data_IF_914622922845
#
_entry.id   IF_914622922845
#
_cell.length_a   1.000
_cell.length_b   1.000
_cell.length_c   1.000
_cell.angle_alpha   90.00
_cell.angle_beta   90.00
_cell.angle_gamma   90.00
#
_symmetry.space_group_name_H-M   'P 1'
#
loop_
_entity.id
_entity.type
_entity.pdbx_description
1 polymer ?
#
# COMPACT_ATOMS: atom_id res chain seq x y z
N UNK A 1 12.92 29.18 -104.57
CA UNK A 1 11.51 27.96 -104.02
C UNK A 1 10.46 28.55 -103.32
N UNK A 2 9.26 28.70 -104.21
CA UNK A 2 7.95 29.10 -103.43
C UNK A 2 7.36 27.85 -102.70
N UNK A 3 7.80 27.79 -100.82
CA UNK A 3 6.93 26.60 -100.54
C UNK A 3 5.60 27.68 -100.68
N UNK A 4 4.49 26.28 -101.02
CA UNK A 4 3.35 26.21 -100.86
C UNK A 4 2.62 26.22 -99.36
N UNK A 5 1.73 27.50 -98.88
CA UNK A 5 1.43 27.07 -97.62
C UNK A 5 0.84 26.36 -97.02
N UNK A 6 0.19 25.04 -98.10
CA UNK A 6 -0.36 23.95 -97.33
C UNK A 6 0.75 23.39 -97.09
N UNK A 7 1.83 22.83 -97.59
CA UNK A 7 3.07 22.22 -97.27
C UNK A 7 3.64 22.73 -96.38
N UNK A 8 3.81 24.07 -95.97
CA UNK A 8 4.28 24.38 -95.18
C UNK A 8 3.95 24.19 -93.99
N UNK A 9 1.98 24.07 -93.72
CA UNK A 9 1.17 23.68 -92.80
C UNK A 9 1.46 22.39 -92.50
N UNK A 10 1.41 21.36 -93.34
CA UNK A 10 1.61 19.84 -93.26
C UNK A 10 2.75 19.69 -92.46
N UNK A 11 4.09 20.49 -92.73
CA UNK A 11 4.64 20.46 -92.16
C UNK A 11 5.34 20.45 -90.59
N UNK A 12 4.39 21.52 -90.16
CA UNK A 12 4.61 22.43 -88.90
C UNK A 12 3.49 21.05 -88.33
N UNK A 13 2.59 20.33 -89.21
CA UNK A 13 1.44 19.71 -87.99
C UNK A 13 2.07 18.67 -87.77
N UNK A 14 3.34 17.76 -88.57
CA UNK A 14 3.79 16.49 -88.42
C UNK A 14 5.16 16.66 -87.35
N UNK A 15 5.79 18.40 -87.63
CA UNK A 15 6.69 18.45 -86.29
C UNK A 15 6.02 18.84 -85.02
N UNK A 16 4.95 19.36 -85.10
CA UNK A 16 3.67 19.56 -83.46
C UNK A 16 3.67 17.55 -83.03
N UNK A 17 3.17 16.82 -84.05
CA UNK A 17 2.91 15.82 -83.76
C UNK A 17 4.14 14.64 -83.08
N UNK A 18 5.15 14.70 -83.92
CA UNK A 18 6.23 14.45 -83.37
C UNK A 18 6.53 14.78 -82.18
N UNK A 19 6.93 16.21 -81.76
CA UNK A 19 7.09 17.10 -80.14
C UNK A 19 5.93 16.22 -79.16
N UNK A 20 4.66 15.88 -79.29
CA UNK A 20 3.42 15.58 -78.75
C UNK A 20 3.53 13.70 -78.30
N UNK A 21 4.30 13.26 -79.63
CA UNK A 21 4.56 12.09 -79.45
C UNK A 21 5.81 11.50 -78.66
N UNK A 22 6.99 12.43 -78.85
CA UNK A 22 8.36 12.52 -77.92
C UNK A 22 7.90 12.51 -76.11
N UNK A 23 7.26 13.43 -76.72
CA UNK A 23 6.52 14.39 -74.77
C UNK A 23 5.93 13.01 -73.92
N UNK A 24 4.92 12.62 -75.00
CA UNK A 24 3.83 11.46 -74.22
C UNK A 24 5.05 10.32 -73.90
N UNK A 25 6.21 9.83 -74.79
CA UNK A 25 7.02 8.93 -74.38
C UNK A 25 7.76 9.15 -73.19
N UNK A 26 8.31 10.28 -73.03
CA UNK A 26 9.12 10.92 -72.32
C UNK A 26 8.25 10.37 -70.83
N UNK A 27 6.95 10.95 -70.87
CA UNK A 27 6.07 11.04 -69.46
C UNK A 27 5.93 9.42 -69.12
N UNK A 28 5.48 8.73 -69.97
CA UNK A 28 5.08 7.94 -69.63
C UNK A 28 6.39 6.85 -69.45
N UNK A 29 7.86 6.91 -69.48
CA UNK A 29 9.08 6.29 -69.27
C UNK A 29 9.14 6.70 -67.59
N UNK A 30 8.78 8.46 -67.66
CA UNK A 30 8.99 8.64 -66.14
C UNK A 30 7.77 8.17 -65.32
N UNK A 31 6.93 8.22 -65.47
CA UNK A 31 5.36 7.41 -65.01
C UNK A 31 6.35 5.50 -64.33
N UNK A 32 6.54 5.32 -65.13
CA UNK A 32 6.86 3.97 -64.89
C UNK A 32 8.14 4.30 -64.18
N UNK A 33 9.41 4.86 -64.46
CA UNK A 33 10.22 4.92 -63.56
C UNK A 33 9.71 5.20 -62.04
N UNK A 34 9.23 6.21 -62.00
CA UNK A 34 8.61 6.34 -60.68
C UNK A 34 7.57 5.74 -60.11
N UNK A 35 6.76 4.77 -61.14
CA UNK A 35 6.28 3.27 -60.56
C UNK A 35 7.23 2.29 -59.52
N UNK A 36 8.11 2.15 -60.87
CA UNK A 36 9.21 1.12 -60.20
C UNK A 36 9.72 1.48 -58.73
N UNK A 37 10.26 2.64 -58.59
CA UNK A 37 10.82 3.60 -57.26
C UNK A 37 9.78 3.20 -56.32
N UNK A 38 8.71 3.38 -56.96
CA UNK A 38 7.48 3.31 -55.51
C UNK A 38 7.14 2.08 -55.36
N UNK A 39 7.34 1.11 -56.38
CA UNK A 39 7.42 -0.54 -55.74
C UNK A 39 8.88 -0.31 -55.00
N UNK A 40 9.48 -0.24 -55.28
CA UNK A 40 10.82 -0.91 -54.69
C UNK A 40 10.89 -0.23 -53.11
N UNK A 41 10.29 0.84 -53.08
CA UNK A 41 10.29 1.55 -51.47
C UNK A 41 9.34 0.74 -50.54
N UNK A 42 8.05 0.39 -51.43
CA UNK A 42 7.29 -0.78 -50.39
C UNK A 42 7.48 -1.70 -50.35
N UNK A 43 8.27 -2.45 -51.17
CA UNK A 43 8.96 -3.82 -50.81
C UNK A 43 10.10 -3.00 -49.77
N UNK A 44 11.05 -2.58 -49.56
CA UNK A 44 11.82 -1.81 -48.42
C UNK A 44 11.49 -1.80 -47.34
N UNK A 45 10.17 -1.39 -47.53
CA UNK A 45 9.52 -0.73 -46.50
C UNK A 45 8.70 -2.37 -45.46
N UNK A 46 8.23 -2.59 -46.48
CA UNK A 46 7.63 -4.04 -46.21
C UNK A 46 8.82 -5.15 -45.24
N UNK A 47 10.06 -5.51 -45.86
CA UNK A 47 11.14 -5.65 -45.54
C UNK A 47 11.41 -5.72 -43.95
N UNK A 48 11.53 -4.17 -43.79
CA UNK A 48 11.58 -3.55 -42.59
C UNK A 48 10.76 -4.16 -41.95
N UNK A 49 9.58 -3.56 -41.93
CA UNK A 49 8.27 -4.07 -40.89
C UNK A 49 8.41 -5.08 -40.51
N UNK A 50 8.72 -6.26 -41.33
CA UNK A 50 8.90 -7.92 -41.26
C UNK A 50 9.85 -7.81 -39.93
N UNK A 51 10.97 -7.46 -40.26
CA UNK A 51 11.84 -7.39 -39.16
C UNK A 51 11.70 -6.88 -37.82
N UNK A 52 10.88 -5.71 -38.10
CA UNK A 52 10.41 -4.75 -36.26
C UNK A 52 8.95 -5.55 -35.75
N UNK A 53 8.52 -6.33 -36.69
CA UNK A 53 7.51 -7.30 -36.24
C UNK A 53 8.00 -8.52 -35.27
N UNK A 54 9.31 -9.16 -35.92
CA UNK A 54 9.54 -10.19 -35.45
C UNK A 54 10.42 -9.82 -33.98
N UNK A 55 10.80 -8.63 -34.22
CA UNK A 55 11.53 -8.15 -32.81
C UNK A 55 10.46 -7.51 -31.63
N UNK A 56 9.23 -6.88 -32.11
CA UNK A 56 8.66 -7.27 -31.32
C UNK A 56 7.58 -8.02 -30.37
N UNK A 57 7.17 -9.22 -31.50
CA UNK A 57 7.03 -10.18 -30.82
C UNK A 57 7.49 -10.78 -29.52
N UNK A 58 8.74 -11.03 -29.80
CA UNK A 58 10.00 -11.43 -28.99
C UNK A 58 10.23 -10.66 -28.08
N UNK A 59 9.78 -9.09 -28.09
CA UNK A 59 9.92 -8.15 -26.89
C UNK A 59 8.84 -8.85 -25.76
N UNK A 60 7.81 -8.99 -26.49
CA UNK A 60 6.17 -9.47 -25.93
C UNK A 60 6.83 -10.18 -25.01
N UNK A 61 7.09 -11.22 -25.72
CA UNK A 61 6.95 -13.10 -25.03
C UNK A 61 8.15 -12.43 -23.63
N UNK A 62 9.40 -11.89 -23.94
CA UNK A 62 9.92 -11.94 -22.99
C UNK A 62 9.47 -10.79 -21.88
N UNK A 63 8.65 -10.28 -22.25
CA UNK A 63 8.04 -9.09 -21.06
C UNK A 63 6.68 -9.82 -20.05
N UNK A 64 6.11 -11.17 -20.86
CA UNK A 64 5.24 -11.75 -20.32
C UNK A 64 6.18 -13.00 -19.85
N UNK A 65 7.30 -13.41 -19.89
CA UNK A 65 7.98 -14.20 -18.83
C UNK A 65 8.51 -13.43 -18.04
N UNK A 66 8.91 -12.53 -18.11
CA UNK A 66 9.38 -11.56 -16.91
C UNK A 66 8.27 -11.28 -15.58
N UNK A 67 7.21 -11.43 -16.36
CA UNK A 67 6.06 -10.92 -15.44
C UNK A 67 5.68 -12.36 -14.78
N UNK A 68 5.85 -13.26 -15.45
CA UNK A 68 5.49 -14.90 -14.98
C UNK A 68 6.66 -14.86 -13.89
N UNK A 69 7.94 -14.66 -14.08
CA UNK A 69 8.98 -14.92 -13.22
C UNK A 69 8.49 -14.04 -11.96
N UNK A 70 8.60 -12.81 -12.14
CA UNK A 70 8.00 -11.86 -10.68
C UNK A 70 6.87 -12.26 -10.15
N UNK A 71 5.71 -12.71 -10.73
CA UNK A 71 4.51 -13.18 -10.07
C UNK A 71 4.50 -14.68 -9.50
N UNK A 72 5.42 -15.16 -9.94
CA UNK A 72 5.66 -16.90 -9.52
C UNK A 72 6.68 -16.98 -7.93
N UNK A 73 7.75 -15.56 -8.36
CA UNK A 73 8.83 -15.13 -6.54
C UNK A 73 7.23 -14.40 -5.77
N UNK A 74 6.94 -13.60 -6.12
CA UNK A 74 5.44 -13.36 -5.48
C UNK A 74 5.08 -14.14 -4.74
N UNK A 75 4.23 -14.60 -5.32
CA UNK A 75 3.20 -16.20 -4.97
C UNK A 75 4.07 -16.93 -3.75
N UNK A 76 5.47 -17.35 -4.13
CA UNK A 76 6.04 -17.85 -3.63
C UNK A 76 6.68 -17.43 -2.02
N UNK A 77 7.05 -16.04 -2.06
CA UNK A 77 7.29 -14.98 -0.73
C UNK A 77 5.96 -14.97 0.03
N UNK A 78 4.60 -14.39 -0.82
CA UNK A 78 3.46 -14.65 -0.12
C UNK A 78 3.50 -16.34 0.97
N UNK A 79 3.30 -17.10 0.19
CA UNK A 79 3.47 -18.02 0.83
C UNK A 79 4.42 -18.59 1.77
N UNK A 80 5.42 -18.16 1.66
CA UNK A 80 6.90 -18.63 3.20
C UNK A 80 6.36 -17.34 3.98
N UNK A 81 5.42 -16.56 3.88
CA UNK A 81 4.90 -14.97 4.65
C UNK A 81 4.18 -15.98 5.35
N UNK A 82 3.18 -16.51 4.66
CA UNK A 82 2.27 -16.67 5.63
C UNK A 82 2.47 -18.47 6.47
N UNK A 83 4.02 -19.15 5.95
CA UNK A 83 4.27 -19.95 7.24
C UNK A 83 4.88 -19.44 8.03
N UNK A 84 5.82 -18.23 8.17
CA UNK A 84 6.22 -17.21 9.20
C UNK A 84 5.12 -17.18 10.15
N UNK A 85 3.94 -16.56 9.57
CA UNK A 85 2.61 -16.04 10.04
C UNK A 85 2.12 -16.68 11.05
N UNK A 86 2.07 -18.23 10.53
CA UNK A 86 1.64 -19.31 11.62
C UNK A 86 2.48 -19.84 12.35
N UNK A 87 3.77 -19.47 12.32
CA UNK A 87 4.50 -19.59 13.36
C UNK A 87 4.85 -18.81 14.41
N UNK A 88 4.59 -17.81 13.97
CA UNK A 88 4.51 -16.87 15.13
C UNK A 88 3.05 -16.48 15.70
N UNK A 89 2.32 -17.30 15.61
CA UNK A 89 0.99 -17.13 16.15
C UNK A 89 0.44 -17.80 17.13
N UNK A 90 1.53 -19.08 17.02
CA UNK A 90 2.06 -19.71 18.21
C UNK A 90 3.22 -19.31 19.46
N UNK A 91 2.20 -19.32 20.52
CA UNK A 91 2.64 -18.96 21.99
C UNK A 91 3.02 -20.13 22.84
N UNK A 92 4.08 -20.18 23.35
CA UNK A 92 4.49 -21.39 24.36
C UNK A 92 4.36 -20.58 25.70
N UNK A 93 3.52 -21.30 26.39
CA UNK A 93 3.69 -20.41 27.60
C UNK A 93 4.12 -21.18 28.67
N UNK A 94 5.13 -20.55 29.63
CA UNK A 94 6.61 -20.70 30.28
C UNK A 94 5.87 -21.57 31.51
N UNK A 95 4.88 -20.75 32.26
CA UNK A 95 4.35 -21.13 33.82
C UNK A 95 3.62 -20.65 33.94
N UNK A 96 2.47 -20.69 35.22
CA UNK A 96 1.35 -19.78 36.11
C UNK A 96 1.64 -18.89 36.62
N UNK A 97 2.85 -18.12 36.30
CA UNK A 97 3.02 -16.79 36.75
C UNK A 97 3.76 -15.37 35.96
N UNK A 98 4.06 -16.31 34.51
CA UNK A 98 4.73 -15.79 33.54
C UNK A 98 3.85 -14.95 32.36
N UNK A 99 3.67 -14.11 32.40
CA UNK A 99 2.92 -13.39 30.84
C UNK A 99 3.70 -13.39 29.95
N UNK A 100 3.53 -13.93 28.52
CA UNK A 100 4.17 -14.19 27.43
C UNK A 100 2.87 -13.33 26.13
N UNK A 101 3.95 -12.69 25.14
CA UNK A 101 3.39 -11.71 24.36
C UNK A 101 4.25 -11.53 23.12
N UNK A 102 3.50 -11.84 21.71
CA UNK A 102 4.46 -12.15 21.09
C UNK A 102 3.59 -11.26 19.62
N UNK A 103 4.14 -10.19 18.56
CA UNK A 103 3.97 -9.65 17.91
C UNK A 103 3.88 -10.80 16.62
N UNK A 104 2.45 -10.91 16.00
CA UNK A 104 2.06 -11.33 14.64
C UNK A 104 2.68 -10.34 13.26
N UNK A 105 3.33 -11.09 12.43
CA UNK A 105 3.92 -10.39 11.59
C UNK A 105 2.60 -10.19 10.50
N UNK A 106 2.49 -8.98 9.62
CA UNK A 106 1.20 -9.06 8.65
C UNK A 106 1.96 -8.39 7.74
N UNK A 107 1.34 -8.57 6.31
CA UNK A 107 1.83 -7.75 5.31
C UNK A 107 0.45 -6.98 5.05
N UNK A 108 0.97 -5.67 4.96
CA UNK A 108 0.22 -4.18 4.49
C UNK A 108 -0.33 -4.48 3.13
N UNK A 109 -1.46 -5.65 3.28
CA UNK A 109 -2.03 -5.63 1.94
C UNK A 109 -3.88 -6.28 1.91
N UNK A 110 -4.68 -5.80 2.73
CA UNK A 110 -5.87 -6.30 2.55
C UNK A 110 -6.77 -5.21 2.46
N UNK A 111 -6.17 -3.87 2.99
CA UNK A 111 -6.86 -2.91 2.80
C UNK A 111 -6.17 -1.42 3.25
N UNK A 112 -5.51 -0.85 1.91
CA UNK A 112 -4.17 -0.31 1.52
C UNK A 112 -4.93 1.09 2.54
N UNK A 113 -5.59 1.39 2.55
CA UNK A 113 -6.20 2.24 3.92
C UNK A 113 -6.15 2.34 5.69
N UNK A 114 -5.48 1.29 5.71
CA UNK A 114 -5.50 0.62 7.15
C UNK A 114 -3.72 0.04 8.17
N UNK A 115 -3.28 0.20 8.79
CA UNK A 115 -2.38 -0.90 9.04
C UNK A 115 -2.77 -1.88 9.96
N UNK A 116 -2.62 -2.70 10.44
CA UNK A 116 -2.82 -3.45 11.61
C UNK A 116 -1.48 -4.40 12.03
N UNK A 117 -1.73 -4.56 13.65
CA UNK A 117 -0.68 -4.72 14.88
C UNK A 117 -1.63 -5.91 15.58
N UNK A 118 -1.34 -6.90 15.24
CA UNK A 118 -1.81 -7.84 15.91
C UNK A 118 -0.82 -8.44 17.18
N UNK A 119 -1.49 -8.96 18.70
CA UNK A 119 -0.60 -9.19 19.09
C UNK A 119 -1.18 -10.57 19.76
N UNK A 120 -0.85 -11.75 20.35
CA UNK A 120 -1.06 -13.01 20.85
C UNK A 120 -0.53 -13.12 22.26
N UNK A 121 -1.59 -13.05 23.18
CA UNK A 121 -1.04 -13.13 24.61
C UNK A 121 -1.45 -14.16 25.16
N UNK A 122 -0.72 -14.73 26.30
CA UNK A 122 -0.75 -15.80 27.08
C UNK A 122 -0.74 -14.90 28.63
N UNK A 123 -1.98 -15.27 28.98
CA UNK A 123 -2.14 -14.34 30.49
C UNK A 123 -1.84 -15.22 31.80
N UNK A 124 -1.35 -15.34 32.19
CA UNK A 124 -1.18 -16.19 33.38
C UNK A 124 -1.92 -16.42 34.72
N UNK A 125 -2.51 -18.00 35.13
CA UNK A 125 -3.42 -17.46 36.33
C UNK A 125 -3.37 -16.46 37.49
N UNK A 126 -1.92 -16.36 38.07
CA UNK A 126 -1.56 -16.09 39.28
C UNK A 126 -1.20 -14.89 39.41
N UNK A 127 -1.35 -14.21 38.01
CA UNK A 127 -0.76 -12.78 37.41
C UNK A 127 -1.98 -11.85 36.70
N UNK A 128 -2.40 -11.04 37.62
CA UNK A 128 -3.63 -10.28 37.06
C UNK A 128 -3.26 -8.91 35.83
N UNK A 129 -3.47 -9.10 34.71
CA UNK A 129 -3.04 -8.60 33.47
C UNK A 129 -4.36 -7.46 32.78
N UNK A 130 -4.19 -6.42 33.34
CA UNK A 130 -4.93 -5.21 32.38
C UNK A 130 -4.36 -4.56 31.15
N UNK A 131 -5.49 -4.66 30.30
CA UNK A 131 -5.24 -3.38 28.85
C UNK A 131 -5.76 -2.34 29.34
N UNK A 132 -4.77 -1.43 29.12
CA UNK A 132 -4.81 0.15 29.16
C UNK A 132 -4.86 0.86 27.92
N UNK A 133 -5.98 1.75 28.28
CA UNK A 133 -5.74 2.68 26.91
C UNK A 133 -6.18 4.38 27.23
N UNK A 134 -5.26 5.48 26.66
CA UNK A 134 -5.09 6.31 26.91
C UNK A 134 -5.05 7.70 25.85
N UNK A 135 -5.47 8.83 26.10
CA UNK A 135 -5.23 9.71 24.71
C UNK A 135 -4.47 11.11 25.48
N UNK A 136 -3.01 11.14 25.13
CA UNK A 136 -2.17 12.41 25.33
C UNK A 136 -2.12 13.23 24.63
N UNK A 137 -1.38 14.57 25.27
CA UNK A 137 -1.01 15.60 24.09
C UNK A 137 0.37 14.89 23.22
N UNK A 138 1.16 15.52 22.03
CA UNK A 138 2.35 15.27 21.66
C UNK A 138 3.29 15.21 22.41
N UNK A 139 4.43 14.28 22.13
CA UNK A 139 5.64 14.18 22.72
C UNK A 139 5.73 13.80 23.88
N UNK A 140 4.18 13.34 24.67
CA UNK A 140 4.36 12.10 25.63
C UNK A 140 4.58 10.87 25.08
N UNK A 141 5.89 9.95 25.19
CA UNK A 141 6.36 9.44 24.77
C UNK A 141 6.03 7.91 26.03
N UNK A 142 4.99 7.31 25.90
CA UNK A 142 4.98 6.31 26.70
C UNK A 142 5.89 5.24 26.99
N UNK A 143 6.83 5.21 25.63
CA UNK A 143 7.82 4.16 26.45
C UNK A 143 8.47 4.10 27.44
N UNK A 144 8.98 5.40 27.42
CA UNK A 144 9.56 5.82 28.90
C UNK A 144 8.94 5.29 30.20
N UNK A 145 7.66 5.35 29.73
CA UNK A 145 6.86 5.88 31.26
C UNK A 145 6.30 4.67 31.67
N UNK A 146 7.29 3.64 32.52
CA UNK A 146 7.18 2.19 32.80
C UNK A 146 5.77 2.09 34.07
N UNK A 147 5.22 3.00 34.16
CA UNK A 147 4.25 2.65 35.29
C UNK A 147 3.13 3.85 34.86
N UNK A 148 1.70 3.80 35.50
CA UNK A 148 0.55 4.69 35.18
C UNK A 148 0.77 5.81 36.34
N UNK A 149 1.63 5.35 37.05
CA UNK A 149 1.77 7.43 38.10
C UNK A 149 2.52 8.06 37.28
N UNK A 150 3.37 7.63 36.31
CA UNK A 150 4.20 8.54 35.82
C UNK A 150 3.24 9.45 34.11
N UNK A 151 1.94 9.02 34.50
CA UNK A 151 1.52 10.19 32.83
C UNK A 151 0.67 11.61 33.25
N UNK A 152 0.81 12.82 33.72
CA UNK A 152 0.16 13.63 34.20
C UNK A 152 -0.40 14.05 33.14
N UNK A 153 -0.66 13.71 32.41
CA UNK A 153 -1.42 14.81 30.77
C UNK A 153 -2.27 13.77 29.98
N UNK A 154 -3.37 13.01 30.62
CA UNK A 154 -4.17 12.04 29.54
C UNK A 154 -5.15 13.47 29.61
N UNK A 155 -5.94 13.33 28.46
CA UNK A 155 -7.00 14.15 27.63
C UNK A 155 -7.56 13.59 27.97
N UNK A 156 -8.61 14.22 28.35
CA UNK A 156 -10.57 13.96 28.61
C UNK A 156 -11.36 14.32 27.74
N UNK A 157 -10.34 15.17 26.47
CA UNK A 157 -11.02 15.89 25.74
C UNK A 157 -10.11 15.61 24.53
N UNK A 158 -10.32 14.75 23.57
CA UNK A 158 -9.43 14.78 22.60
C UNK A 158 -10.14 14.92 21.05
N UNK A 159 -9.25 15.27 19.89
CA UNK A 159 -10.05 15.39 18.38
C UNK A 159 -10.58 13.87 18.29
N UNK A 160 -10.03 12.30 18.79
CA UNK A 160 -10.85 11.23 18.78
C UNK A 160 -11.77 11.16 19.84
N UNK A 161 -13.18 10.05 19.27
CA UNK A 161 -14.08 10.09 20.21
C UNK A 161 -14.67 8.71 20.23
N UNK A 162 -14.48 8.06 21.11
CA UNK A 162 -14.18 8.29 22.53
C UNK A 162 -12.60 8.34 23.28
N UNK A 163 -12.38 9.31 23.74
CA UNK A 163 -10.74 8.97 23.93
C UNK A 163 -10.40 8.95 24.48
N UNK A 164 -11.10 8.37 26.27
CA UNK A 164 -10.55 7.63 27.07
C UNK A 164 -10.16 8.66 28.49
N UNK A 165 -9.29 8.41 29.41
CA UNK A 165 -8.82 6.83 29.65
C UNK A 165 -9.81 5.64 29.74
N UNK A 166 -9.36 4.29 29.79
CA UNK A 166 -9.49 2.79 29.72
C UNK A 166 -8.96 2.20 29.95
N UNK A 167 -9.60 1.07 30.69
CA UNK A 167 -9.05 -0.25 30.71
C UNK A 167 -10.01 -0.99 31.24
N UNK A 168 -10.03 -2.55 31.19
CA UNK A 168 -10.17 -4.30 31.07
C UNK A 168 -9.09 -4.98 31.36
N UNK A 169 -9.63 -5.96 32.39
CA UNK A 169 -8.73 -7.02 32.87
C UNK A 169 -8.82 -7.89 31.81
N UNK A 170 -7.94 -8.38 31.57
CA UNK A 170 -7.28 -9.95 30.94
C UNK A 170 -8.19 -10.59 31.19
N UNK A 171 -8.56 -11.59 31.46
CA UNK A 171 -9.13 -13.47 31.71
C UNK A 171 -7.65 -14.22 31.61
N UNK A 172 -7.56 -15.07 32.86
CA UNK A 172 -6.35 -16.00 32.18
C UNK A 172 -6.56 -16.82 30.83
N UNK A 173 -6.01 -16.99 30.06
CA UNK A 173 -5.26 -17.98 29.01
C UNK A 173 -4.98 -17.39 27.91
N UNK A 174 -5.36 -18.16 26.70
CA UNK A 174 -4.81 -17.30 25.48
C UNK A 174 -5.88 -16.24 24.78
N UNK A 175 -4.86 -14.83 24.57
CA UNK A 175 -5.76 -13.91 23.91
C UNK A 175 -4.91 -13.79 22.68
N UNK A 176 -5.93 -12.79 21.71
CA UNK A 176 -5.17 -12.04 20.47
C UNK A 176 -5.88 -10.81 20.11
N UNK A 177 -5.11 -10.13 20.50
CA UNK A 177 -5.11 -8.19 20.32
C UNK A 177 -5.14 -8.09 18.64
N UNK A 178 -5.86 -7.12 18.29
CA UNK A 178 -5.50 -6.28 16.83
C UNK A 178 -5.71 -5.28 17.52
N UNK A 179 -5.02 -4.26 16.81
CA UNK A 179 -5.52 -3.28 16.79
C UNK A 179 -5.22 -2.75 15.57
N UNK A 180 -6.19 -1.66 14.26
CA UNK A 180 -6.74 -1.04 13.57
C UNK A 180 -6.71 -0.03 13.38
N UNK A 181 -5.88 0.58 12.53
CA UNK A 181 -5.60 2.40 12.59
C UNK A 181 -5.39 2.67 10.74
N UNK A 182 -6.04 4.22 10.66
CA UNK A 182 -5.76 4.11 9.39
C UNK A 182 -4.67 5.53 9.25
N UNK A 183 -4.13 5.11 8.08
CA UNK A 183 -2.88 5.25 7.56
C UNK A 183 -3.13 6.53 6.35
N UNK A 184 -4.31 6.35 6.10
CA UNK A 184 -4.61 7.53 4.48
C UNK A 184 -5.74 8.22 4.96
N UNK A 185 -5.95 9.72 4.51
CA UNK A 185 -6.89 10.35 4.27
C UNK A 185 -8.58 10.34 4.32
N UNK A 186 -8.36 8.91 3.61
CA UNK A 186 -9.77 8.34 2.51
C UNK A 186 -10.66 7.27 3.54
N UNK A 187 -9.62 6.50 4.28
CA UNK A 187 -10.01 5.76 5.16
C UNK A 187 -10.36 6.76 6.48
N UNK A 188 -11.94 6.64 7.07
CA UNK A 188 -12.81 6.45 7.93
C UNK A 188 -11.74 6.38 9.10
N UNK A 189 -11.61 8.01 9.76
CA UNK A 189 -10.24 7.85 10.43
C UNK A 189 -10.47 7.11 12.14
N UNK A 190 -10.79 5.83 11.65
CA UNK A 190 -10.92 5.35 12.35
C UNK A 190 -9.60 4.27 13.50
N UNK A 191 -9.54 4.13 15.00
CA UNK A 191 -8.73 3.58 15.72
C UNK A 191 -9.93 2.10 15.96
N UNK A 192 -9.41 1.07 15.98
CA UNK A 192 -10.15 0.16 16.53
C UNK A 192 -9.38 -1.09 17.16
N UNK A 193 -9.51 -1.62 18.29
CA UNK A 193 -9.12 -2.66 19.24
C UNK A 193 -10.11 -3.51 19.48
N UNK A 194 -9.23 -4.83 19.19
CA UNK A 194 -10.50 -5.82 19.01
C UNK A 194 -9.54 -7.08 20.07
N UNK A 195 -10.69 -7.29 20.91
CA UNK A 195 -10.18 -8.54 21.58
C UNK A 195 -10.80 -9.92 21.26
N UNK A 196 -9.92 -10.89 21.28
CA UNK A 196 -10.37 -12.23 20.67
C UNK A 196 -11.54 -12.56 19.36
N UNK A 197 -10.75 -10.85 18.50
CA UNK A 197 -12.03 -10.77 17.55
C UNK A 197 -13.49 -9.85 17.79
N UNK A 198 -13.87 -9.88 19.32
CA UNK A 198 -14.51 -8.90 19.44
C UNK A 198 -14.48 -7.44 19.52
N UNK A 199 -14.86 -6.41 19.23
CA UNK A 199 -14.73 -4.73 19.05
C UNK A 199 -14.55 -4.57 20.67
N UNK A 200 -13.81 -4.24 21.04
CA UNK A 200 -13.50 -3.16 22.34
C UNK A 200 -13.79 -1.91 22.56
N UNK A 201 -13.73 -1.40 21.37
CA UNK A 201 -12.96 0.20 21.49
C UNK A 201 -13.13 0.13 20.21
N UNK A 202 -13.42 1.22 19.53
CA UNK A 202 -14.03 2.11 18.06
C UNK A 202 -13.89 3.49 18.52
N UNK A 203 -13.18 4.45 17.98
CA UNK A 203 -12.96 6.10 17.67
C UNK A 203 -12.85 6.47 16.55
N UNK A 204 -13.78 7.50 16.31
CA UNK A 204 -13.56 8.28 14.72
C UNK A 204 -12.94 9.79 15.44
N UNK A 205 -12.31 10.06 14.16
CA UNK A 205 -12.20 11.15 13.75
C UNK A 205 -13.44 12.27 13.43
N UNK A 206 -13.24 13.37 14.23
CA UNK A 206 -14.43 14.16 13.96
C UNK A 206 -13.90 14.72 13.26
N UNK A 207 -13.01 15.26 11.99
CA UNK A 207 -12.54 15.50 11.05
C UNK A 207 -11.58 15.20 9.88
N UNK A 208 -12.00 15.63 8.58
CA UNK A 208 -11.67 15.26 7.61
C UNK A 208 -10.11 15.78 7.82
N UNK A 209 -9.07 15.42 7.17
CA UNK A 209 -7.61 15.49 7.26
C UNK A 209 -6.61 14.99 7.99
N UNK A 210 -6.95 13.94 8.68
CA UNK A 210 -6.27 13.41 9.65
C UNK A 210 -5.48 11.83 9.16
N UNK A 211 -4.49 11.48 10.37
CA UNK A 211 -3.77 10.69 9.53
C UNK A 211 -3.11 9.97 10.85
N UNK A 212 -3.14 8.49 11.17
CA UNK A 212 -2.35 7.91 12.18
C UNK A 212 -1.15 7.18 11.86
N UNK A 213 -0.14 7.37 12.52
CA UNK A 213 1.35 6.86 12.65
C UNK A 213 1.35 6.20 13.64
N UNK A 214 1.80 4.54 13.64
CA UNK A 214 2.06 3.50 14.84
C UNK A 214 3.69 3.51 14.87
N UNK A 215 4.34 2.98 16.18
CA UNK A 215 5.39 2.14 16.70
C UNK A 215 4.81 1.30 17.62
N UNK A 216 4.80 0.15 17.16
CA UNK A 216 4.71 -0.95 18.02
C UNK A 216 6.29 -1.17 18.71
N UNK A 217 6.19 -1.88 20.28
CA UNK A 217 7.60 -1.68 20.75
C UNK A 217 8.24 -3.23 21.32
N UNK A 218 7.15 -3.74 20.59
CA UNK A 218 7.51 -5.19 20.79
C UNK A 218 8.01 -6.01 19.21
N UNK A 219 9.17 -6.48 18.90
CA UNK A 219 9.69 -7.49 17.77
C UNK A 219 9.13 -8.19 17.54
N UNK A 220 8.47 -8.68 16.10
CA UNK A 220 8.23 -9.84 15.79
C UNK A 220 9.08 -10.73 16.06
N UNK A 221 10.29 -10.70 16.04
CA UNK A 221 11.07 -11.83 15.74
C UNK A 221 11.21 -12.77 17.33
N UNK A 222 10.80 -11.95 18.40
CA UNK A 222 10.87 -12.64 19.63
C UNK A 222 9.42 -12.48 20.33
N UNK A 223 9.47 -14.06 21.07
CA UNK A 223 8.57 -13.70 22.44
C UNK A 223 9.13 -13.44 23.48
N UNK A 224 8.02 -12.32 23.94
CA UNK A 224 8.25 -11.81 25.25
C UNK A 224 7.89 -12.42 26.55
N UNK A 225 8.82 -13.24 27.22
CA UNK A 225 8.73 -13.93 28.27
C UNK A 225 8.75 -13.10 29.69
N UNK A 226 7.40 -12.46 30.60
CA UNK A 226 7.53 -11.07 31.40
C UNK A 226 6.88 -12.01 32.68
N UNK A 227 7.91 -12.57 33.61
CA UNK A 227 8.27 -13.21 34.78
C UNK A 227 7.29 -12.08 35.80
N UNK A 228 6.91 -12.41 36.91
CA UNK A 228 6.07 -11.75 37.98
C UNK A 228 6.90 -10.07 38.52
N UNK A 229 8.03 -10.38 38.64
CA UNK A 229 9.01 -8.98 38.95
C UNK A 229 9.17 -8.18 37.35
N UNK A 230 8.81 -8.67 36.49
CA UNK A 230 9.28 -7.55 35.07
C UNK A 230 7.90 -7.21 34.97
N UNK A 231 8.14 -5.69 34.24
CA UNK A 231 7.31 -5.07 34.17
C UNK A 231 6.60 -5.39 32.86
N UNK A 232 5.02 -5.26 32.51
CA UNK A 232 4.18 -5.67 31.73
C UNK A 232 4.70 -5.08 30.54
N UNK A 233 5.00 -5.17 28.98
CA UNK A 233 4.89 -4.52 28.00
C UNK A 233 3.89 -2.95 27.74
N UNK A 234 4.98 -1.85 26.95
CA UNK A 234 3.81 -1.30 26.21
C UNK A 234 3.70 -2.28 25.03
N UNK A 235 2.24 -1.54 24.34
CA UNK A 235 2.04 -2.03 23.23
C UNK A 235 2.33 -1.48 21.96
N UNK A 236 1.75 -0.45 21.92
CA UNK A 236 2.03 0.28 20.77
C UNK A 236 1.26 2.02 21.13
N UNK A 237 1.80 2.66 20.22
CA UNK A 237 1.58 4.37 20.37
C UNK A 237 1.60 4.67 18.93
N UNK A 238 -0.22 4.71 18.78
CA UNK A 238 -0.04 6.06 17.89
C UNK A 238 -0.34 7.12 17.70
N UNK A 239 0.23 7.89 16.60
CA UNK A 239 0.38 9.66 16.56
C UNK A 239 -0.39 9.54 15.92
N UNK A 240 -1.68 10.89 16.06
CA UNK A 240 -2.58 11.92 15.58
C UNK A 240 -1.69 12.62 14.95
N UNK A 241 -1.67 12.47 13.24
CA UNK A 241 -0.68 13.56 12.55
C UNK A 241 -2.09 14.25 11.61
N UNK A 242 -1.84 16.08 11.57
CA UNK A 242 -2.47 16.53 11.30
C UNK A 242 -2.26 17.14 10.32
N UNK A 243 -2.71 17.06 8.81
CA UNK A 243 -1.80 17.54 7.39
C UNK A 243 -2.30 18.39 7.04
N UNK A 244 -1.72 20.14 7.17
CA UNK A 244 -1.81 21.10 6.76
C UNK A 244 -1.30 21.20 5.16
N UNK A 245 -2.05 21.62 4.58
CA UNK A 245 -1.57 21.58 3.00
C UNK A 245 -0.05 22.50 2.47
N UNK A 246 1.04 22.03 2.55
CA UNK A 246 2.01 23.42 1.90
C UNK A 246 2.98 23.08 3.59
N UNK A 247 2.19 22.69 4.51
CA UNK A 247 3.45 22.29 5.68
C UNK A 247 3.63 20.62 6.20
N UNK A 248 4.68 20.91 7.05
CA UNK A 248 5.11 19.50 7.69
C UNK A 248 3.74 19.07 8.40
N UNK A 249 3.52 17.81 8.22
CA UNK A 249 2.47 17.08 9.23
C UNK A 249 2.71 17.23 10.66
N UNK A 250 1.91 17.77 12.34
CA UNK A 250 2.32 18.08 12.70
C UNK A 250 1.67 17.02 13.77
N UNK A 251 2.11 16.43 14.70
CA UNK A 251 1.50 15.45 15.75
C UNK A 251 1.03 16.44 16.51
N UNK A 252 -0.52 15.97 16.58
CA UNK A 252 -1.78 16.86 17.37
C UNK A 252 -1.89 15.96 18.99
N UNK A 253 -1.92 14.74 18.78
CA UNK A 253 -2.79 13.83 20.13
C UNK A 253 -1.67 12.55 19.80
N UNK A 254 -1.64 11.82 21.12
CA UNK A 254 -1.08 10.16 20.94
C UNK A 254 -2.21 9.53 21.61
N UNK A 255 -2.53 8.15 21.23
CA UNK A 255 -3.21 7.15 21.93
C UNK A 255 -2.57 6.04 22.07
N UNK A 256 -2.43 5.38 22.93
CA UNK A 256 -1.54 4.61 23.84
C UNK A 256 -2.67 3.75 24.46
N UNK A 257 -1.19 2.68 23.69
CA UNK A 257 -2.15 0.81 24.42
C UNK A 257 -1.17 0.39 25.05
N UNK A 258 -1.05 0.02 26.84
CA UNK A 258 0.10 -0.99 27.30
C UNK A 258 -0.59 -1.58 27.70
N UNK A 259 0.04 -2.83 28.93
CA UNK A 259 -0.57 -4.02 29.62
C UNK A 259 0.05 -3.28 31.07
N UNK A 260 -0.83 -4.05 32.24
CA UNK A 260 -0.02 -3.03 33.74
C UNK A 260 -0.54 -4.36 34.80
N UNK A 261 -0.32 -4.64 35.39
CA UNK A 261 -0.46 -5.82 36.64
C UNK A 261 -1.28 -4.91 37.41
N UNK A 262 -1.40 -3.40 37.18
CA UNK A 262 -2.54 -3.00 38.72
C UNK A 262 -3.19 -2.28 37.70
N UNK A 263 -4.70 -2.29 38.37
CA UNK A 263 -6.14 -1.23 37.85
C UNK A 263 -5.45 0.10 37.91
N UNK A 264 -5.91 1.13 37.37
CA UNK A 264 -5.94 2.64 37.44
C UNK A 264 -7.35 2.87 37.69
N UNK A 265 -8.19 2.35 37.93
CA UNK A 265 -9.72 2.89 38.17
C UNK A 265 -9.87 3.70 37.10
N UNK A 266 -9.43 3.49 35.45
CA UNK A 266 -10.09 4.13 34.41
C UNK A 266 -11.62 3.56 34.02
N UNK A 267 -12.11 4.10 33.24
CA UNK A 267 -13.41 3.82 32.68
C UNK A 267 -13.28 2.45 32.23
N UNK A 268 -14.19 1.58 31.80
CA UNK A 268 -14.15 0.49 30.98
C UNK A 268 -14.23 0.81 29.58
N UNK A 269 -13.44 0.10 28.82
CA UNK A 269 -13.60 -0.04 27.29
C UNK A 269 -15.22 0.49 26.96
N UNK A 270 -15.51 1.35 26.05
CA UNK A 270 -16.70 1.42 25.51
C UNK A 270 -16.57 0.33 23.88
N UNK A 271 -17.42 -0.87 24.37
CA UNK A 271 -17.55 -2.11 23.55
C UNK A 271 -18.63 -1.34 22.51
N UNK A 272 -18.58 -1.71 21.54
CA UNK A 272 -19.42 -1.09 20.17
C UNK A 272 -20.60 -1.81 20.39
N UNK A 273 -21.13 -1.14 21.21
CA UNK A 273 -23.02 -1.54 21.18
C UNK A 273 -23.28 -0.68 19.37
N UNK A 274 -23.02 -1.22 18.79
CA UNK A 274 -24.25 -1.06 17.84
C UNK A 274 -23.71 -2.01 16.13
N UNK A 275 -24.02 -3.36 15.88
CA UNK A 275 -23.88 -3.99 14.36
C UNK A 275 -25.29 -4.60 14.30
N UNK A 276 -26.69 -3.78 14.26
CA UNK A 276 -27.66 -4.29 13.61
C UNK A 276 -27.72 -3.91 12.14
#
# INVERSE_FOLDING_TARGET
>A
MKFSIRMLLAVTLLIALVIVLVRAYSSLAYEDAKLQQTIAQTETLKARLSVYSLSFEQVQQYQADELKVASAIHDRAVSHFRDLQEQYRVIKPKDDDTFSCRLVPELDSDDPGYSRVTYRLHVPKNRKVWLKSCVTRPGVYGYHLRSTKDFPEVLRVASISPAGPFETQLEPGFHTLTLRYSRSDQADGLVSLLLDEAILYQASLSSESFRYSGASYTSPRTQYDLGKDQLLPWLVSLRLKKEVPGQTSEDVESTHFWLDDKSSAYEPFPSSVDSE
#
